data_IF_357140155117
#
_entry.id   IF_357140155117
#
_cell.length_a   1.000
_cell.length_b   1.000
_cell.length_c   1.000
_cell.angle_alpha   90.00
_cell.angle_beta   90.00
_cell.angle_gamma   90.00
#
_symmetry.space_group_name_H-M   'P 1'
#
loop_
_entity.id
_entity.type
_entity.pdbx_description
1 polymer ?
#
# COMPACT_ATOMS: atom_id res chain seq x y z
N UNK A 1 -11.41 -2.59 24.99
CA UNK A 1 -10.18 -1.90 25.10
C UNK A 1 -9.93 -0.80 24.66
N UNK A 2 -9.94 0.23 25.53
CA UNK A 2 -9.60 1.68 24.85
C UNK A 2 -8.40 2.64 24.15
N UNK A 3 -8.71 2.91 22.96
CA UNK A 3 -7.13 2.97 21.92
C UNK A 3 -5.88 3.96 23.60
N UNK A 4 -6.67 5.32 23.99
CA UNK A 4 -5.83 5.75 25.25
C UNK A 4 -4.86 4.30 26.10
N UNK A 5 -5.57 3.76 26.57
CA UNK A 5 -5.04 2.25 27.63
C UNK A 5 -4.13 1.60 26.85
N UNK A 6 -4.21 1.51 25.51
CA UNK A 6 -3.22 0.38 24.38
C UNK A 6 -1.61 1.31 23.98
N UNK A 7 -2.00 3.06 23.43
CA UNK A 7 -1.06 3.83 23.19
C UNK A 7 -0.16 4.15 25.12
N UNK A 8 -1.05 4.14 26.15
CA UNK A 8 0.04 4.32 27.25
C UNK A 8 0.90 3.00 27.55
N UNK A 9 0.28 1.87 26.85
CA UNK A 9 1.20 0.50 27.34
C UNK A 9 2.34 0.22 26.23
N UNK A 10 2.14 1.15 24.88
CA UNK A 10 2.79 0.58 24.08
C UNK A 10 3.83 2.01 23.80
N UNK A 11 3.79 3.05 24.42
CA UNK A 11 4.42 3.87 24.48
C UNK A 11 5.63 3.78 24.34
N UNK A 12 6.37 2.91 24.91
CA UNK A 12 8.44 2.99 24.29
C UNK A 12 7.77 2.31 22.68
N UNK A 13 7.44 1.40 22.23
CA UNK A 13 7.59 0.99 21.53
C UNK A 13 7.01 2.25 20.20
N UNK A 14 6.31 3.34 20.51
CA UNK A 14 5.81 4.22 19.80
C UNK A 14 7.06 5.04 19.80
N UNK A 15 7.77 5.53 20.45
CA UNK A 15 8.94 6.59 20.79
C UNK A 15 9.94 5.56 20.18
N UNK A 16 10.08 4.20 19.94
CA UNK A 16 11.12 3.52 19.49
C UNK A 16 11.41 3.82 18.21
N UNK A 17 10.08 4.15 17.23
CA UNK A 17 9.87 4.76 16.04
C UNK A 17 11.09 5.46 15.56
N UNK A 18 10.97 6.96 16.23
CA UNK A 18 11.29 8.49 16.02
C UNK A 18 12.87 7.86 16.39
N UNK A 19 13.62 7.20 16.95
CA UNK A 19 15.15 7.09 17.54
C UNK A 19 15.80 6.44 16.65
N UNK A 20 15.02 6.09 15.20
CA UNK A 20 15.37 4.73 14.56
C UNK A 20 16.22 6.31 13.45
N UNK A 21 16.94 6.53 12.92
CA UNK A 21 17.42 7.46 11.88
C UNK A 21 16.99 7.32 10.36
N UNK A 22 16.46 7.68 9.71
CA UNK A 22 16.10 7.69 8.39
C UNK A 22 14.65 6.88 8.05
N UNK A 23 14.26 6.55 9.71
CA UNK A 23 12.34 6.35 9.99
C UNK A 23 11.47 7.35 8.97
N UNK A 24 10.86 7.02 8.35
CA UNK A 24 9.47 7.59 7.54
C UNK A 24 8.42 6.66 7.20
N UNK A 25 6.90 7.09 7.32
CA UNK A 25 5.84 6.70 7.14
C UNK A 25 5.73 6.85 5.34
N UNK A 26 6.93 7.24 4.90
CA UNK A 26 6.12 7.60 3.12
C UNK A 26 6.34 6.41 2.58
N UNK A 27 7.26 5.42 2.50
CA UNK A 27 6.79 3.77 2.04
C UNK A 27 5.52 3.34 1.95
N UNK A 28 4.66 3.52 3.62
CA UNK A 28 3.98 2.72 3.64
C UNK A 28 2.82 3.45 3.14
N UNK A 29 3.15 4.84 3.24
CA UNK A 29 1.79 5.94 2.89
C UNK A 29 1.36 5.75 1.25
N UNK A 30 2.87 5.63 0.47
CA UNK A 30 2.51 5.53 -0.94
C UNK A 30 1.93 4.10 -1.51
N UNK A 31 2.48 3.06 -0.58
CA UNK A 31 1.49 1.82 -0.89
C UNK A 31 0.38 2.12 -0.34
N UNK A 32 -0.36 2.61 0.68
CA UNK A 32 -1.59 2.66 0.97
C UNK A 32 -2.21 3.76 0.01
N UNK A 33 -1.91 4.76 -0.56
CA UNK A 33 -2.22 5.82 -1.79
C UNK A 33 -2.45 4.87 -3.09
N UNK A 34 -2.08 3.91 -3.33
CA UNK A 34 -2.36 2.80 -4.85
C UNK A 34 -2.95 2.30 -4.22
N UNK A 35 -3.68 1.69 -2.90
CA UNK A 35 -4.42 0.71 -2.30
C UNK A 35 -5.55 1.78 -2.24
N UNK A 36 -5.71 2.72 -2.03
CA UNK A 36 -7.25 3.64 -1.85
C UNK A 36 -7.26 3.66 -3.53
N UNK A 37 -6.89 4.02 -4.53
CA UNK A 37 -7.00 4.59 -5.45
C UNK A 37 -7.56 3.31 -6.33
N UNK A 38 -7.04 2.25 -5.85
CA UNK A 38 -7.55 0.59 -6.20
C UNK A 38 -8.59 0.36 -5.91
N UNK A 39 -9.05 1.01 -4.85
CA UNK A 39 -10.25 0.83 -4.16
C UNK A 39 -11.57 1.91 -5.03
N UNK A 40 -10.84 2.80 -5.00
CA UNK A 40 -12.03 3.76 -5.72
C UNK A 40 -12.57 3.52 -7.20
N UNK A 41 -11.61 2.40 -7.89
CA UNK A 41 -11.86 1.46 -8.96
C UNK A 41 -12.60 0.78 -9.05
N UNK A 42 -12.19 -0.29 -8.26
CA UNK A 42 -12.98 -1.25 -8.38
C UNK A 42 -13.91 -2.02 -7.40
N UNK A 43 -15.05 -2.79 -8.14
CA UNK A 43 -16.05 -3.23 -7.58
C UNK A 43 -16.38 -4.45 -6.35
N UNK A 44 -15.13 -3.48 -5.30
CA UNK A 44 -15.18 -4.46 -4.12
C UNK A 44 -14.08 -5.15 -4.15
N UNK A 45 -13.80 -6.15 -2.99
CA UNK A 45 -13.12 -7.54 -2.60
C UNK A 45 -14.09 -8.82 -2.85
N UNK A 46 -13.99 -9.89 -4.34
CA UNK A 46 -14.83 -10.38 -4.65
C UNK A 46 -13.94 -11.97 -4.28
N UNK A 47 -12.54 -12.11 -5.12
CA UNK A 47 -11.98 -12.89 -4.83
C UNK A 47 -10.71 -12.84 -4.96
N UNK A 48 -9.32 -13.09 -4.68
CA UNK A 48 -7.64 -13.24 -4.67
C UNK A 48 -7.71 -12.79 -6.15
N UNK A 49 -7.83 -13.91 -6.73
CA UNK A 49 -7.39 -13.69 -8.72
C UNK A 49 -7.65 -12.02 -9.20
N UNK A 50 -8.94 -12.04 -8.98
CA UNK A 50 -9.55 -10.81 -9.75
C UNK A 50 -9.07 -9.14 -9.00
N UNK A 51 -8.86 -9.32 -7.94
CA UNK A 51 -7.83 -8.05 -7.25
C UNK A 51 -6.48 -8.22 -7.91
N UNK A 52 -5.79 -9.51 -7.47
CA UNK A 52 -4.19 -9.19 -8.11
C UNK A 52 -4.12 -8.89 -9.47
N UNK A 53 -5.72 -9.26 -10.19
CA UNK A 53 -5.40 -8.49 -11.55
C UNK A 53 -5.12 -7.07 -12.05
N UNK A 54 -6.64 -6.86 -11.14
CA UNK A 54 -6.62 -5.61 -11.43
C UNK A 54 -5.27 -4.35 -10.82
N UNK A 55 -5.26 -5.18 -9.51
CA UNK A 55 -4.36 -4.20 -8.78
C UNK A 55 -2.50 -4.03 -9.83
N UNK A 56 -2.66 -5.44 -10.77
CA UNK A 56 -1.41 -5.39 -11.72
C UNK A 56 -2.22 -4.62 -12.79
N UNK A 57 -2.99 -3.87 -13.18
CA UNK A 57 -3.49 -3.29 -14.77
C UNK A 57 -3.48 -1.90 -13.49
N UNK A 58 -4.16 -1.25 -12.70
CA UNK A 58 -3.80 0.12 -11.99
C UNK A 58 -2.65 0.83 -11.62
N UNK A 59 -1.67 -0.19 -11.72
CA UNK A 59 -0.15 0.04 -11.45
C UNK A 59 0.83 -0.14 -12.42
N UNK A 60 0.26 -0.60 -13.78
CA UNK A 60 0.83 -0.15 -14.68
C UNK A 60 1.53 -1.54 -15.11
N UNK A 61 1.57 -2.69 -14.33
CA UNK A 61 2.02 -3.87 -13.79
C UNK A 61 1.64 -5.04 -15.26
N UNK A 62 0.18 -4.89 -16.12
CA UNK A 62 0.39 -5.03 -17.43
C UNK A 62 0.89 -3.93 -18.68
N UNK A 63 2.42 -4.09 -18.77
CA UNK A 63 3.09 -3.87 -19.75
C UNK A 63 2.42 -4.23 -20.98
N UNK A 64 1.40 -3.98 -21.97
CA UNK A 64 1.84 -4.61 -23.30
C UNK A 64 3.19 -4.45 -24.30
N UNK A 65 3.58 -5.29 -24.46
CA UNK A 65 4.37 -5.22 -25.40
C UNK A 65 4.53 -4.13 -26.72
N UNK A 66 4.14 -3.02 -25.68
CA UNK A 66 4.71 -1.69 -26.83
C UNK A 66 5.73 -1.74 -27.88
N UNK A 67 5.44 -1.61 -29.16
CA UNK A 67 6.78 -2.29 -29.71
C UNK A 67 7.62 -3.78 -29.95
N UNK A 68 7.50 -4.36 -30.60
CA UNK A 68 7.93 -5.29 -31.08
C UNK A 68 8.82 -4.63 -32.60
N UNK A 69 9.09 -3.45 -32.95
CA UNK A 69 9.13 -2.87 -34.18
C UNK A 69 9.60 -1.50 -34.22
N UNK A 70 10.74 -1.05 -33.17
CA UNK A 70 11.46 0.05 -33.85
C UNK A 70 12.94 -1.04 -33.86
N UNK A 71 13.90 -1.07 -35.10
CA UNK A 71 15.09 -1.81 -35.19
C UNK A 71 15.90 -0.42 -35.49
#
# INVERSE_FOLDING_TARGET
KTLGRTLSRRAVDVLAYFDRPGTSNGPTEAINGRLEHLRGTAPGFRNLTNYITRALLDTGGFRPQIHPLLR
#
